data_IF_327461677282
#
_entry.id   IF_327461677282
#
_cell.length_a   1.000
_cell.length_b   1.000
_cell.length_c   1.000
_cell.angle_alpha   90.00
_cell.angle_beta   90.00
_cell.angle_gamma   90.00
#
_symmetry.space_group_name_H-M   'P 1'
#
loop_
_entity.id
_entity.type
_entity.pdbx_description
1 polymer ?
#
# COMPACT_ATOMS: atom_id res chain seq x y z
N UNK A 1 -22.60 18.34 -14.52
CA UNK A 1 -21.42 17.83 -13.72
C UNK A 1 -21.52 16.86 -12.84
N UNK A 2 -22.36 16.14 -12.26
CA UNK A 2 -22.34 14.82 -11.94
C UNK A 2 -22.20 13.75 -12.75
N UNK A 3 -22.51 13.77 -13.97
CA UNK A 3 -22.19 13.07 -15.52
C UNK A 3 -20.36 12.86 -15.30
N UNK A 4 -19.39 13.92 -14.96
CA UNK A 4 -18.33 13.43 -14.97
C UNK A 4 -17.52 12.73 -13.82
N UNK A 5 -18.02 13.17 -12.67
CA UNK A 5 -17.41 12.69 -11.45
C UNK A 5 -18.04 10.94 -11.68
N UNK A 6 -19.28 10.75 -11.94
CA UNK A 6 -19.90 9.48 -12.05
C UNK A 6 -19.01 8.52 -13.05
N UNK A 7 -19.12 9.33 -14.23
CA UNK A 7 -17.57 8.58 -15.56
C UNK A 7 -16.52 8.38 -14.76
N UNK A 8 -15.75 9.34 -14.26
CA UNK A 8 -14.02 8.78 -13.25
C UNK A 8 -14.51 8.13 -12.37
N UNK A 9 -15.61 7.82 -11.39
CA UNK A 9 -15.77 7.05 -10.53
C UNK A 9 -15.95 5.36 -11.25
N UNK A 10 -16.67 5.39 -12.29
CA UNK A 10 -16.66 4.36 -13.44
C UNK A 10 -15.51 3.76 -13.67
N UNK A 11 -14.66 4.62 -13.96
CA UNK A 11 -13.01 4.42 -14.95
C UNK A 11 -12.07 4.12 -13.73
N UNK A 12 -11.90 4.51 -12.34
CA UNK A 12 -11.06 4.06 -11.67
C UNK A 12 -12.06 2.53 -11.01
N UNK A 13 -13.20 2.55 -10.80
CA UNK A 13 -13.65 1.23 -10.39
C UNK A 13 -13.19 -0.03 -11.70
N UNK A 14 -12.83 0.73 -12.84
CA UNK A 14 -12.77 -0.73 -13.71
C UNK A 14 -11.11 -0.96 -13.91
N UNK A 15 -10.02 -0.35 -13.01
CA UNK A 15 -8.57 -0.81 -12.84
C UNK A 15 -8.54 -1.64 -11.63
N UNK A 16 -7.57 -1.97 -11.50
CA UNK A 16 -7.27 -3.21 -10.76
C UNK A 16 -7.06 -3.27 -9.82
N UNK A 17 -6.85 -2.09 -9.27
CA UNK A 17 -7.08 -1.80 -7.75
C UNK A 17 -8.86 -1.44 -7.10
N UNK A 18 -9.56 -1.01 -8.20
CA UNK A 18 -10.71 -0.51 -7.87
C UNK A 18 -11.27 0.31 -7.32
N UNK A 19 -12.63 0.91 -7.39
CA UNK A 19 -13.04 2.35 -6.59
C UNK A 19 -14.87 2.10 -6.45
N UNK A 20 -14.60 0.97 -5.91
CA UNK A 20 -15.98 0.30 -5.45
C UNK A 20 -17.26 1.51 -5.30
N UNK A 21 -18.53 1.79 -5.31
CA UNK A 21 -19.50 2.35 -5.38
C UNK A 21 -19.97 2.29 -3.73
N UNK A 22 -20.49 2.82 -2.84
CA UNK A 22 -20.81 3.03 -1.69
C UNK A 22 -22.39 3.36 -1.32
N UNK A 23 -23.56 2.75 -0.75
CA UNK A 23 -25.00 3.40 -0.43
C UNK A 23 -24.83 4.75 -0.25
N UNK A 24 -23.67 5.08 0.36
CA UNK A 24 -23.45 6.88 0.68
C UNK A 24 -23.27 7.42 -0.07
N UNK A 25 -22.77 7.04 -1.34
CA UNK A 25 -22.53 8.14 -2.46
C UNK A 25 -21.14 9.18 -1.83
N UNK A 26 -20.74 8.85 -0.43
CA UNK A 26 -19.75 9.41 -0.40
C UNK A 26 -17.99 10.11 -1.24
N UNK A 27 -18.29 8.33 -2.09
CA UNK A 27 -16.99 8.89 -3.11
C UNK A 27 -17.09 9.98 -3.65
N UNK A 28 -18.04 10.01 -4.75
CA UNK A 28 -18.69 11.42 -5.44
C UNK A 28 -18.30 12.49 -4.84
N UNK A 29 -18.52 13.05 -3.42
CA UNK A 29 -17.77 14.02 -2.94
C UNK A 29 -16.24 14.14 -2.87
N UNK A 30 -15.72 12.75 -2.01
CA UNK A 30 -14.34 13.00 -2.40
C UNK A 30 -13.89 13.33 -4.00
N UNK A 31 -14.03 12.39 -5.05
CA UNK A 31 -13.91 12.88 -5.97
C UNK A 31 -14.19 14.56 -6.54
N UNK A 32 -15.53 15.43 -6.33
CA UNK A 32 -15.40 16.42 -6.50
C UNK A 32 -13.91 17.46 -5.57
N UNK A 33 -13.82 16.95 -4.63
CA UNK A 33 -12.98 17.66 -3.53
C UNK A 33 -11.45 17.30 -4.54
N UNK A 34 -11.13 16.49 -5.21
CA UNK A 34 -10.15 16.02 -5.80
C UNK A 34 -9.62 16.78 -7.07
N UNK A 35 -10.61 16.93 -7.85
CA UNK A 35 -10.66 17.18 -9.48
C UNK A 35 -11.44 18.14 -9.62
N UNK A 36 -11.57 19.38 -10.42
CA UNK A 36 -12.55 19.92 -11.37
C UNK A 36 -13.38 19.11 -12.17
N UNK A 37 -14.63 19.56 -12.24
CA UNK A 37 -15.26 18.78 -13.78
C UNK A 37 -14.47 18.57 -14.71
N UNK A 38 -13.44 19.22 -15.33
CA UNK A 38 -12.48 19.08 -16.52
C UNK A 38 -11.83 18.00 -16.88
N UNK A 39 -11.13 18.20 -15.62
CA UNK A 39 -10.02 17.22 -15.12
C UNK A 39 -11.05 15.81 -14.94
N UNK A 40 -11.93 15.71 -14.17
CA UNK A 40 -13.03 14.40 -13.56
C UNK A 40 -13.37 13.65 -15.57
N UNK A 41 -13.94 14.55 -16.15
CA UNK A 41 -14.39 14.40 -17.54
C UNK A 41 -13.07 14.22 -18.30
N UNK A 42 -11.79 14.47 -18.64
CA UNK A 42 -10.84 13.72 -18.99
C UNK A 42 -10.35 12.67 -18.71
N UNK A 43 -9.82 12.36 -17.21
CA UNK A 43 -9.58 11.29 -16.42
C UNK A 43 -10.57 10.16 -16.56
N UNK A 44 -11.98 10.42 -17.36
CA UNK A 44 -12.89 9.16 -17.21
C UNK A 44 -12.77 8.48 -18.39
N UNK A 45 -12.47 9.04 -19.36
CA UNK A 45 -11.93 8.59 -20.58
C UNK A 45 -10.57 8.00 -20.76
N UNK A 46 -9.33 7.21 -19.74
CA UNK A 46 -8.27 7.38 -19.53
C UNK A 46 -8.71 5.87 -18.92
N UNK A 47 -7.92 4.37 -18.97
CA UNK A 47 -7.78 3.40 -18.57
C UNK A 47 -7.10 3.28 -18.45
N UNK A 48 -6.46 1.94 -17.84
CA UNK A 48 -4.91 1.38 -17.48
C UNK A 48 -4.37 0.68 -18.52
N UNK A 49 -4.25 1.00 -19.45
CA UNK A 49 -3.96 0.72 -20.26
C UNK A 49 -3.32 1.95 -21.46
N UNK A 50 -2.02 2.27 -21.51
CA UNK A 50 -0.84 3.23 -22.07
C UNK A 50 -1.55 4.08 -23.10
N UNK A 51 -1.69 5.43 -23.29
CA UNK A 51 -2.50 6.36 -24.26
C UNK A 51 -1.81 7.50 -24.44
N UNK A 52 -1.52 7.89 -25.93
CA UNK A 52 -0.93 9.04 -26.08
C UNK A 52 -1.46 10.21 -26.09
N UNK A 53 -1.02 11.57 -25.80
CA UNK A 53 -2.18 12.56 -26.06
C UNK A 53 -2.83 12.77 -26.93
N UNK A 54 -2.65 12.74 -28.76
CA UNK A 54 -3.93 12.51 -29.35
C UNK A 54 -4.94 11.51 -29.35
N UNK A 55 -4.16 10.36 -28.56
CA UNK A 55 -5.84 9.17 -28.49
C UNK A 55 -6.83 9.88 -27.64
N UNK A 56 -5.99 10.55 -26.22
CA UNK A 56 -6.71 10.84 -25.28
C UNK A 56 -8.01 11.98 -25.89
N UNK A 57 -6.81 13.44 -26.36
CA UNK A 57 -7.85 14.23 -26.91
C UNK A 57 -8.65 14.15 -27.55
N UNK A 58 -8.45 12.79 -28.46
CA UNK A 58 -10.50 12.37 -29.50
C UNK A 58 -11.08 11.69 -28.54
N UNK A 59 -10.75 10.85 -27.56
CA UNK A 59 -11.60 10.59 -26.67
C UNK A 59 -12.31 11.17 -25.71
N UNK A 60 -11.75 12.77 -25.44
CA UNK A 60 -12.45 13.47 -24.64
C UNK A 60 -13.17 14.43 -25.74
N UNK A 61 -12.88 14.19 -26.56
CA UNK A 61 -13.17 15.61 -27.76
C UNK A 61 -12.71 16.92 -27.45
N UNK A 62 -11.39 16.84 -26.94
CA UNK A 62 -10.84 18.31 -27.13
C UNK A 62 -9.81 18.29 -28.08
N UNK A 63 -9.53 19.21 -28.23
CA UNK A 63 -8.08 19.97 -28.49
C UNK A 63 -6.43 19.02 -28.29
N UNK A 64 -5.19 19.10 -28.75
CA UNK A 64 -4.33 18.09 -28.16
C UNK A 64 -3.63 19.23 -27.19
N UNK A 65 -3.65 20.24 -27.36
CA UNK A 65 -3.08 21.10 -26.39
C UNK A 65 -3.74 21.28 -25.02
N UNK A 66 -4.93 21.67 -24.71
CA UNK A 66 -5.60 22.15 -24.43
C UNK A 66 -5.20 20.55 -23.11
N UNK A 67 -5.37 19.18 -23.74
CA UNK A 67 -5.35 17.80 -23.29
C UNK A 67 -4.20 17.64 -22.62
N UNK A 68 -3.12 18.25 -23.24
CA UNK A 68 -1.89 18.12 -22.18
C UNK A 68 -1.66 18.89 -21.86
N UNK A 69 -2.64 20.02 -20.98
CA UNK A 69 -2.51 21.04 -20.22
C UNK A 69 -2.96 20.66 -19.46
N UNK A 70 -4.05 19.41 -19.15
CA UNK A 70 -5.20 19.09 -17.99
C UNK A 70 -4.52 17.83 -17.44
N UNK A 71 -3.40 17.35 -18.43
CA UNK A 71 -2.78 15.73 -18.18
C UNK A 71 -1.57 15.85 -17.75
N UNK A 72 -1.25 17.24 -17.73
CA UNK A 72 0.47 17.71 -17.08
C UNK A 72 -0.22 17.49 -15.45
N UNK A 73 -1.00 18.51 -15.06
CA UNK A 73 -1.88 18.91 -13.55
C UNK A 73 -2.58 17.35 -13.15
N UNK A 74 -3.08 16.68 -13.84
CA UNK A 74 -3.31 15.37 -13.34
C UNK A 74 -1.94 14.68 -13.08
N UNK A 75 -1.40 14.77 -13.71
CA UNK A 75 0.59 14.15 -13.29
C UNK A 75 1.03 14.46 -12.31
N UNK A 76 1.00 16.10 -11.80
CA UNK A 76 1.56 16.39 -10.96
C UNK A 76 0.98 16.07 -9.59
N UNK A 77 -0.29 15.76 -9.41
CA UNK A 77 -0.87 15.12 -8.03
C UNK A 77 -1.02 13.52 -8.36
N UNK A 78 -0.37 13.06 -8.99
CA UNK A 78 -0.11 11.09 -9.30
C UNK A 78 -2.00 10.65 -9.74
N UNK A 79 -2.92 11.65 -10.45
CA UNK A 79 -3.94 10.98 -10.82
C UNK A 79 -3.81 10.11 -12.19
N UNK A 80 -2.66 10.36 -12.70
CA UNK A 80 -2.49 9.89 -14.02
C UNK A 80 -0.71 9.74 -14.22
N UNK A 81 -0.55 8.16 -14.57
CA UNK A 81 0.99 8.04 -14.69
C UNK A 81 1.25 8.04 -16.00
N UNK A 82 2.46 7.99 -16.10
CA UNK A 82 3.53 8.70 -17.69
C UNK A 82 4.37 7.23 -18.09
N UNK A 83 4.56 7.05 -19.06
CA UNK A 83 5.88 6.17 -19.50
C UNK A 83 6.32 6.80 -20.86
N UNK A 84 7.34 6.45 -20.93
CA UNK A 84 7.75 6.43 -22.48
C UNK A 84 8.41 5.27 -22.98
N UNK A 85 7.78 4.96 -24.51
CA UNK A 85 8.07 3.84 -25.25
C UNK A 85 9.34 4.26 -25.63
N UNK A 86 9.92 3.19 -26.39
CA UNK A 86 10.74 3.08 -27.21
C UNK A 86 11.83 4.23 -28.11
N UNK A 87 10.44 5.05 -28.76
CA UNK A 87 10.46 6.13 -29.42
C UNK A 87 10.85 7.54 -28.74
N UNK A 88 10.72 7.13 -27.46
CA UNK A 88 10.56 8.56 -26.83
C UNK A 88 9.12 9.59 -26.74
N UNK A 89 7.86 8.37 -27.17
CA UNK A 89 6.63 9.10 -27.56
C UNK A 89 6.10 8.94 -25.86
N UNK A 90 5.68 10.07 -25.09
CA UNK A 90 4.86 9.55 -24.27
C UNK A 90 3.64 9.43 -24.00
N UNK A 91 2.99 8.49 -23.06
CA UNK A 91 2.15 7.57 -22.34
C UNK A 91 1.34 8.17 -21.24
N UNK A 92 0.49 8.09 -21.62
CA UNK A 92 -0.72 8.31 -20.22
C UNK A 92 -1.45 7.21 -20.07
N UNK A 93 -1.83 6.77 -18.89
CA UNK A 93 -2.90 5.65 -18.57
C UNK A 93 -3.18 6.26 -16.68
N UNK A 94 -4.87 6.27 -16.48
CA UNK A 94 -5.23 6.53 -15.54
C UNK A 94 -4.72 5.80 -13.52
N UNK A 95 -3.98 6.60 -13.33
CA UNK A 95 -3.93 6.47 -11.55
C UNK A 95 -4.58 5.97 -11.06
N UNK A 96 -4.54 4.12 -10.06
CA UNK A 96 -5.05 4.16 -8.92
C UNK A 96 -5.82 4.83 -8.09
N UNK A 97 -6.81 4.69 -7.41
CA UNK A 97 -7.14 5.84 -6.69
C UNK A 97 -6.59 5.60 -5.50
N UNK A 98 -6.02 4.20 -4.85
CA UNK A 98 -5.15 3.98 -3.79
C UNK A 98 -4.77 2.59 -3.86
N UNK A 99 -3.53 2.43 -3.77
CA UNK A 99 -1.93 3.85 -3.80
C UNK A 99 -1.79 4.71 -4.67
N UNK A 100 -2.23 5.60 -4.58
CA UNK A 100 -2.20 7.12 -5.72
C UNK A 100 -2.99 8.11 -5.57
N UNK A 101 -3.71 8.23 -6.44
CA UNK A 101 -4.21 9.32 -6.27
C UNK A 101 -4.63 10.45 -4.89
N UNK A 102 -5.30 9.46 -4.05
CA UNK A 102 -5.96 9.24 -2.73
C UNK A 102 -4.61 10.28 -1.73
N UNK A 103 -3.60 9.27 -1.88
CA UNK A 103 -2.36 9.88 -1.08
C UNK A 103 -1.61 10.61 -1.11
N UNK A 104 -1.24 11.49 -2.90
CA UNK A 104 -1.17 12.57 -3.28
C UNK A 104 -2.03 13.87 -2.76
N UNK A 105 -3.35 13.74 -3.19
CA UNK A 105 -4.09 14.83 -2.74
C UNK A 105 -4.29 14.84 -0.90
N UNK A 106 -3.95 13.67 -0.51
CA UNK A 106 -4.20 14.17 1.27
C UNK A 106 -2.69 14.84 1.80
N UNK A 107 -1.43 14.36 1.22
CA UNK A 107 -0.08 14.42 1.33
C UNK A 107 -0.35 16.19 1.05
N UNK A 108 -0.50 16.65 0.13
CA UNK A 108 -0.57 18.22 -0.37
C UNK A 108 -1.19 18.81 0.38
N UNK A 109 -2.88 18.55 0.47
CA UNK A 109 -4.03 19.55 1.14
C UNK A 109 -3.98 19.36 2.81
N UNK A 110 -3.51 18.15 2.94
CA UNK A 110 -3.59 17.72 4.46
C UNK A 110 -5.42 18.00 4.90
N UNK A 111 -6.27 17.73 4.29
CA UNK A 111 -7.47 18.93 4.66
C UNK A 111 -8.35 17.95 5.25
N UNK A 112 -8.84 17.98 6.65
CA UNK A 112 -9.57 17.16 7.23
C UNK A 112 -10.93 16.82 7.08
N UNK A 113 -11.55 17.67 6.05
CA UNK A 113 -13.17 16.78 5.85
C UNK A 113 -12.70 16.40 4.59
N UNK A 114 -11.77 16.37 3.49
CA UNK A 114 -11.27 14.76 2.90
C UNK A 114 -11.03 13.65 3.73
N UNK A 115 -10.15 13.42 4.57
CA UNK A 115 -10.10 12.46 5.41
C UNK A 115 -10.84 12.31 6.29
N UNK A 116 -11.93 12.88 6.62
CA UNK A 116 -13.19 12.30 7.45
C UNK A 116 -14.10 11.74 6.21
N UNK A 117 -13.74 12.10 5.00
CA UNK A 117 -14.82 11.42 3.71
C UNK A 117 -14.04 9.96 3.66
N UNK A 118 -12.99 10.27 3.57
CA UNK A 118 -12.32 8.97 3.35
C UNK A 118 -12.47 7.77 4.25
N UNK A 119 -12.55 8.20 5.86
CA UNK A 119 -12.97 6.94 6.92
C UNK A 119 -14.37 6.57 6.69
N UNK A 120 -15.14 7.54 5.98
CA UNK A 120 -16.69 7.27 5.53
C UNK A 120 -16.52 6.27 4.75
N UNK A 121 -16.20 6.49 3.50
CA UNK A 121 -15.66 5.40 2.65
C UNK A 121 -15.16 4.46 2.50
N UNK A 122 -14.15 4.11 3.60
CA UNK A 122 -13.54 2.73 3.49
C UNK A 122 -14.55 1.77 4.76
N UNK A 123 -14.91 2.65 5.90
CA UNK A 123 -15.45 2.10 7.17
C UNK A 123 -17.28 1.29 6.38
N UNK A 124 -17.57 2.37 5.51
CA UNK A 124 -18.99 2.33 4.57
C UNK A 124 -19.13 0.81 3.06
N UNK A 125 -18.00 0.23 3.69
CA UNK A 125 -17.53 -0.76 2.15
C UNK A 125 -16.89 -0.48 1.46
N UNK A 126 -16.35 0.28 0.94
CA UNK A 126 -16.00 0.87 -0.05
C UNK A 126 -14.26 0.21 0.40
N UNK A 127 -13.47 0.46 1.77
CA UNK A 127 -12.38 -0.49 2.04
C UNK A 127 -12.50 -2.06 1.73
N UNK A 128 -13.56 -2.79 1.99
CA UNK A 128 -13.71 -4.10 2.10
C UNK A 128 -13.29 -4.54 0.96
N UNK A 129 -14.27 -3.84 0.04
CA UNK A 129 -14.25 -3.87 -1.41
C UNK A 129 -13.27 -4.06 -1.83
N UNK A 130 -12.44 -2.69 -2.31
CA UNK A 130 -11.23 -2.69 -2.76
C UNK A 130 -10.10 -4.47 -2.24
N UNK A 131 -10.07 -3.67 -1.10
CA UNK A 131 -9.19 -5.18 -0.60
C UNK A 131 -9.54 -6.68 -0.47
N UNK A 132 -10.94 -7.21 -0.98
CA UNK A 132 -10.93 -8.55 -1.30
C UNK A 132 -10.39 -9.17 -2.46
N UNK A 133 -10.43 -8.47 -3.48
CA UNK A 133 -10.23 -9.51 -4.69
C UNK A 133 -8.42 -9.24 -4.83
N UNK A 134 -8.20 -10.51 -5.23
CA UNK A 134 -6.80 -11.27 -5.02
C UNK A 134 -6.37 -11.21 -6.94
N UNK A 135 -4.64 -11.20 -6.83
CA UNK A 135 -3.43 -10.94 -5.60
C UNK A 135 -3.96 -9.49 -5.08
N UNK A 136 -3.88 -9.99 -3.81
CA UNK A 136 -3.74 -8.65 -3.00
C UNK A 136 -2.51 -7.08 -3.47
N UNK A 137 -2.93 -6.13 -3.18
CA UNK A 137 -2.49 -4.64 -3.56
C UNK A 137 -1.02 -4.71 -3.02
N UNK A 138 -0.58 -5.14 -1.86
CA UNK A 138 0.49 -4.86 -1.12
C UNK A 138 0.87 -6.58 -0.62
N UNK A 139 2.12 -7.17 -0.28
CA UNK A 139 2.51 -7.99 0.26
C UNK A 139 3.85 -7.85 1.35
N UNK A 140 3.62 -8.98 2.55
CA UNK A 140 4.53 -8.25 3.80
C UNK A 140 5.79 -8.74 3.80
N UNK A 141 6.88 -7.67 4.10
CA UNK A 141 8.31 -8.27 3.75
C UNK A 141 8.79 -8.69 5.67
N UNK A 142 9.40 -9.78 5.49
CA UNK A 142 9.52 -10.01 6.98
C UNK A 142 10.85 -9.08 7.73
N UNK A 143 10.38 -8.58 8.93
CA UNK A 143 11.95 -7.56 9.46
C UNK A 143 12.99 -9.26 9.66
N UNK A 144 14.28 -8.16 9.27
CA UNK A 144 15.50 -8.54 8.71
C UNK A 144 15.39 -9.69 9.84
N UNK A 145 16.20 -8.64 11.15
CA UNK A 145 16.46 -9.86 12.11
C UNK A 145 15.77 -10.72 12.75
N UNK A 146 14.26 -11.53 12.18
CA UNK A 146 13.90 -12.19 12.82
C UNK A 146 14.40 -13.68 12.01
N UNK A 147 14.92 -13.27 10.43
CA UNK A 147 14.98 -14.16 9.50
C UNK A 147 16.03 -15.46 9.46
N UNK A 148 16.40 -16.39 10.24
CA UNK A 148 18.01 -16.86 9.21
C UNK A 148 18.30 -16.41 8.05
N UNK A 149 19.76 -16.14 8.16
CA UNK A 149 20.27 -15.85 6.54
C UNK A 149 20.05 -16.93 5.42
N UNK A 150 20.56 -18.24 5.58
CA UNK A 150 19.83 -19.27 4.57
C UNK A 150 18.44 -19.35 4.58
N UNK A 151 17.83 -18.95 4.82
CA UNK A 151 15.99 -18.44 4.65
C UNK A 151 15.68 -17.67 4.10
N UNK A 152 16.34 -16.37 3.38
CA UNK A 152 15.83 -15.29 2.45
C UNK A 152 15.79 -15.22 1.39
N UNK A 153 14.57 -15.64 1.08
CA UNK A 153 14.38 -15.47 -0.52
C UNK A 153 13.83 -13.87 -1.39
N UNK A 154 14.84 -13.96 -2.37
CA UNK A 154 15.00 -12.93 -2.88
C UNK A 154 14.29 -11.79 -2.77
N UNK A 155 13.33 -11.71 -2.71
CA UNK A 155 11.99 -11.30 -2.80
C UNK A 155 11.64 -10.81 -1.43
N UNK A 156 12.01 -11.30 -0.47
CA UNK A 156 11.48 -11.18 1.14
C UNK A 156 12.60 -10.83 1.94
N UNK A 157 13.46 -9.72 1.04
CA UNK A 157 14.98 -8.99 2.17
C UNK A 157 14.39 -7.28 1.99
N UNK A 158 13.87 -6.54 2.62
CA UNK A 158 13.42 -5.39 2.47
C UNK A 158 14.72 -4.41 2.18
N UNK A 159 16.18 -4.79 2.93
CA UNK A 159 17.51 -4.23 2.87
C UNK A 159 17.98 -3.71 1.64
N UNK A 160 17.68 -5.42 0.66
CA UNK A 160 18.57 -5.93 -0.46
C UNK A 160 17.20 -4.47 -1.58
N UNK A 161 16.55 -4.62 -1.65
CA UNK A 161 15.29 -3.60 -2.26
C UNK A 161 16.50 -2.15 -2.20
N UNK A 162 16.59 -1.78 -0.60
CA UNK A 162 17.07 -0.40 -0.99
C UNK A 162 18.99 -0.47 -1.46
N UNK A 163 19.18 -1.46 -1.26
CA UNK A 163 20.62 -1.48 -2.10
C UNK A 163 20.94 -1.21 -3.57
N UNK A 164 19.55 -1.55 -3.93
CA UNK A 164 20.02 -1.55 -5.62
C UNK A 164 19.35 -0.19 -5.63
N UNK A 165 19.00 1.17 -4.96
CA UNK A 165 18.21 2.18 -5.22
C UNK A 165 19.67 2.97 -4.87
N UNK A 166 19.31 4.52 -5.75
CA UNK A 166 20.21 5.57 -5.59
C UNK A 166 19.33 6.84 -5.34
N UNK A 167 17.66 6.98 -5.08
CA UNK A 167 17.42 8.03 -4.61
C UNK A 167 16.78 7.77 -3.59
N UNK A 168 16.27 8.18 -2.00
CA UNK A 168 15.20 7.72 -1.07
C UNK A 168 14.92 8.70 -0.75
N UNK A 169 13.32 8.81 -0.07
CA UNK A 169 12.23 9.96 0.32
C UNK A 169 12.03 9.23 1.50
N UNK A 170 12.20 9.83 2.93
CA UNK A 170 11.07 9.80 3.78
C UNK A 170 9.68 10.61 4.07
N UNK A 171 8.56 9.92 3.64
CA UNK A 171 6.90 10.84 3.78
C UNK A 171 6.12 10.37 4.97
N UNK A 172 5.17 11.07 5.07
CA UNK A 172 4.51 11.11 6.27
C UNK A 172 3.72 9.59 5.64
N UNK A 173 3.27 8.79 6.94
CA UNK A 173 2.06 7.75 6.23
C UNK A 173 0.73 8.03 5.94
N UNK A 174 0.26 8.19 5.39
CA UNK A 174 -0.76 8.76 4.55
C UNK A 174 -1.97 8.06 5.47
N UNK A 175 -1.91 6.60 5.49
CA UNK A 175 -2.88 6.19 6.57
C UNK A 175 -3.09 6.93 7.90
N UNK A 176 -1.96 6.52 8.71
CA UNK A 176 -1.91 7.74 9.74
C UNK A 176 -2.31 9.15 9.69
N UNK A 177 -1.57 9.18 8.98
CA UNK A 177 -2.00 11.44 8.39
C UNK A 177 -3.80 11.23 8.17
N UNK A 178 -4.47 10.44 6.89
CA UNK A 178 -5.86 10.65 7.36
C UNK A 178 -6.35 10.10 8.42
N UNK A 179 -6.34 9.04 9.83
CA UNK A 179 -6.91 8.72 10.45
C UNK A 179 -6.36 10.10 11.49
N UNK A 180 -5.55 10.57 12.06
CA UNK A 180 -5.23 11.84 12.19
C UNK A 180 -6.09 12.83 12.21
N UNK A 181 -6.09 13.28 10.94
CA UNK A 181 -6.89 14.18 10.44
C UNK A 181 -8.34 14.05 10.37
N UNK A 182 -8.54 12.83 10.41
CA UNK A 182 -10.16 12.33 10.83
C UNK A 182 -10.81 12.52 11.97
N UNK A 183 -9.49 12.28 13.12
CA UNK A 183 -9.88 12.16 14.16
C UNK A 183 -9.95 10.51 14.54
N UNK A 184 -9.52 9.90 13.68
CA UNK A 184 -10.00 8.55 13.79
C UNK A 184 -8.21 7.61 14.60
N UNK A 185 -7.16 8.55 15.02
CA UNK A 185 -6.52 7.62 15.03
C UNK A 185 -6.04 6.96 16.21
N UNK A 186 -5.76 6.04 16.25
CA UNK A 186 -5.63 4.70 17.21
C UNK A 186 -4.43 4.71 18.12
N UNK A 187 -3.49 5.26 17.40
CA UNK A 187 -2.24 5.07 18.04
C UNK A 187 -1.07 6.12 18.18
N UNK A 188 -0.55 5.60 19.01
CA UNK A 188 1.37 7.30 19.02
C UNK A 188 2.35 6.76 18.01
N UNK A 189 2.29 5.81 17.14
CA UNK A 189 3.25 5.66 15.95
C UNK A 189 3.66 6.29 14.82
N UNK A 190 5.34 6.59 15.00
CA UNK A 190 5.56 7.29 14.05
C UNK A 190 4.84 7.90 12.60
N UNK A 191 4.81 9.39 12.24
CA UNK A 191 4.27 10.01 10.81
C UNK A 191 5.00 9.00 10.02
N UNK A 192 6.08 9.88 9.70
CA UNK A 192 7.26 10.06 9.46
C UNK A 192 8.16 8.44 9.11
N UNK A 193 7.54 7.92 8.42
CA UNK A 193 7.79 6.25 7.76
C UNK A 193 7.59 5.46 6.77
N UNK A 194 7.14 6.31 5.36
CA UNK A 194 6.49 5.90 4.68
C UNK A 194 7.92 5.87 3.83
N UNK A 195 8.69 5.36 2.85
CA UNK A 195 9.94 5.05 2.21
C UNK A 195 9.90 4.77 1.13
N UNK A 196 10.02 6.04 0.10
CA UNK A 196 10.09 6.07 -1.39
C UNK A 196 11.44 6.05 -1.80
N UNK A 197 11.56 4.96 -2.95
CA UNK A 197 13.23 5.18 -3.50
C UNK A 197 12.83 4.66 -5.07
N UNK A 198 13.73 5.24 -5.83
CA UNK A 198 14.09 4.76 -7.08
C UNK A 198 15.64 4.45 -7.19
N UNK A 199 15.86 3.61 -8.46
CA UNK A 199 16.72 3.40 -9.01
C UNK A 199 17.91 4.03 -10.25
N UNK A 200 17.04 5.52 -10.21
CA UNK A 200 17.80 6.36 -10.71
C UNK A 200 17.75 7.50 -9.83
N UNK A 201 18.89 8.41 -10.01
CA UNK A 201 18.78 9.76 -9.79
C UNK A 201 17.20 10.36 -10.06
N UNK A 202 16.24 10.83 -9.12
CA UNK A 202 15.45 11.67 -9.18
C UNK A 202 15.56 13.25 -8.90
N UNK A 203 14.96 14.38 -10.25
CA UNK A 203 14.85 15.66 -9.63
C UNK A 203 13.81 16.22 -9.14
N UNK A 204 14.19 15.70 -7.49
CA UNK A 204 13.53 15.75 -6.03
C UNK A 204 13.47 17.22 -5.82
N UNK A 205 12.63 17.88 -5.41
CA UNK A 205 13.12 18.92 -4.67
C UNK A 205 14.06 18.93 -3.92
N UNK A 206 14.75 20.09 -3.85
CA UNK A 206 15.93 19.79 -2.77
C UNK A 206 14.83 19.90 -1.28
N UNK A 207 15.31 19.19 -0.23
CA UNK A 207 14.65 19.33 1.19
C UNK A 207 14.00 17.54 1.38
N UNK A 208 13.82 17.13 0.46
CA UNK A 208 13.05 15.67 0.30
C UNK A 208 13.92 14.84 0.56
N UNK A 209 15.11 14.56 0.48
CA UNK A 209 15.64 13.71 0.21
C UNK A 209 16.60 13.13 1.52
N UNK A 210 16.96 11.84 1.51
CA UNK A 210 17.66 11.27 2.87
C UNK A 210 18.64 10.39 1.58
N UNK A 211 19.58 10.42 2.61
CA UNK A 211 20.49 8.99 2.24
C UNK A 211 20.16 7.95 2.76
N UNK A 212 21.00 7.02 1.90
CA UNK A 212 20.52 5.37 2.21
C UNK A 212 20.69 4.90 3.73
N UNK A 213 21.78 5.71 4.64
CA UNK A 213 22.04 5.18 5.87
C UNK A 213 21.05 5.50 6.78
N UNK A 214 19.87 6.90 6.48
CA UNK A 214 19.16 7.54 6.82
C UNK A 214 17.82 6.67 6.63
N UNK A 215 17.67 5.57 4.91
CA UNK A 215 16.69 5.01 4.52
C UNK A 215 16.66 3.99 5.61
N UNK A 216 17.53 3.25 5.87
CA UNK A 216 18.19 1.96 6.05
C UNK A 216 17.22 2.48 8.08
N UNK A 217 18.12 3.31 8.57
CA UNK A 217 17.63 3.62 9.92
C UNK A 217 15.65 3.54 10.33
N UNK A 218 14.97 4.30 9.13
CA UNK A 218 13.77 4.44 9.21
C UNK A 218 12.84 2.92 8.95
N UNK A 219 13.53 1.80 8.66
CA UNK A 219 13.10 0.23 8.67
C UNK A 219 13.81 0.08 10.03
N UNK A 220 14.80 0.44 10.66
CA UNK A 220 15.25 0.06 12.39
C UNK A 220 14.33 0.39 12.87
N UNK A 221 14.21 1.41 12.69
CA UNK A 221 13.12 2.15 13.88
C UNK A 221 11.66 1.63 13.92
N UNK A 222 10.97 1.43 12.86
CA UNK A 222 9.90 0.66 12.42
C UNK A 222 9.89 -0.70 12.96
N UNK A 223 10.58 -1.79 12.80
CA UNK A 223 11.41 -3.13 13.29
C UNK A 223 11.09 -3.17 14.81
N UNK A 224 11.87 -1.86 15.71
CA UNK A 224 11.81 -1.53 16.80
C UNK A 224 10.47 -1.31 17.27
N UNK A 225 9.90 -0.37 16.69
CA UNK A 225 8.46 0.11 17.32
C UNK A 225 6.76 -0.92 17.25
N UNK A 226 7.53 -1.74 16.01
CA UNK A 226 6.43 -3.15 15.90
C UNK A 226 5.78 -2.49 14.94
N UNK A 227 5.77 -1.88 13.54
CA UNK A 227 5.37 -2.12 12.42
C UNK A 227 6.17 -3.14 10.92
N UNK A 228 5.02 -3.60 10.98
CA UNK A 228 4.88 -4.18 9.48
C UNK A 228 5.74 -3.43 8.14
N UNK A 229 6.54 -4.05 7.84
CA UNK A 229 7.00 -3.63 6.41
C UNK A 229 6.32 -4.35 4.89
N UNK A 230 5.67 -3.69 4.27
CA UNK A 230 5.03 -3.99 3.47
C UNK A 230 5.39 -3.22 2.53
N UNK A 231 5.39 -4.01 1.04
CA UNK A 231 5.45 -3.54 -0.68
C UNK A 231 4.87 -3.49 -1.69
N UNK A 232 4.75 -3.22 -2.61
CA UNK A 232 4.09 -3.60 -3.69
C UNK A 232 3.91 -5.28 -4.33
N UNK A 233 2.48 -5.82 -4.13
CA UNK A 233 3.03 -7.24 -4.75
C UNK A 233 3.17 -8.09 -6.24
N UNK A 234 4.50 -7.36 -6.15
CA UNK A 234 4.98 -7.72 -7.17
C UNK A 234 6.63 -8.06 -6.89
N UNK A 235 7.29 -8.56 -7.68
CA UNK A 235 8.90 -8.71 -7.60
C UNK A 235 9.61 -7.77 -7.78
N UNK A 236 9.31 -6.99 -9.25
CA UNK A 236 9.64 -6.05 -9.91
C UNK A 236 8.71 -4.57 -9.77
N UNK A 237 8.95 -3.45 -10.41
CA UNK A 237 8.55 -2.19 -9.86
C UNK A 237 7.90 -1.62 -8.78
N UNK A 238 8.50 -2.16 -7.62
CA UNK A 238 8.07 -1.17 -6.53
C UNK A 238 9.15 -0.45 -6.25
N UNK A 239 8.60 0.84 -5.69
CA UNK A 239 9.41 2.09 -5.34
C UNK A 239 9.33 2.47 -4.09
N UNK A 240 8.44 1.88 -3.20
CA UNK A 240 8.10 2.24 -1.87
C UNK A 240 8.10 1.13 -0.86
N UNK A 241 8.25 1.66 0.28
CA UNK A 241 8.21 0.56 1.45
C UNK A 241 7.19 1.45 2.55
N UNK A 242 5.90 0.40 3.06
CA UNK A 242 5.35 0.91 3.77
C UNK A 242 5.29 0.39 5.14
N UNK A 243 5.32 1.22 6.27
CA UNK A 243 5.55 0.58 7.94
C UNK A 243 4.47 0.79 8.59
N UNK A 244 3.40 -0.21 8.58
CA UNK A 244 2.19 -0.35 8.69
C UNK A 244 2.23 -0.89 10.25
N UNK A 245 0.64 0.23 10.31
CA UNK A 245 -0.15 -0.70 11.75
C UNK A 245 -1.42 -1.07 11.89
N UNK A 246 -1.84 -1.95 11.64
CA UNK A 246 -3.23 -2.78 12.04
C UNK A 246 -4.31 -2.00 12.72
N UNK A 247 -4.05 -0.58 12.90
CA UNK A 247 -5.02 0.04 13.87
C UNK A 247 -5.70 1.28 12.59
N UNK A 248 -4.29 1.88 11.63
CA UNK A 248 -4.99 2.70 10.55
C UNK A 248 -4.53 2.50 9.62
N UNK A 249 -3.94 1.55 8.69
CA UNK A 249 -2.94 0.95 8.08
C UNK A 249 -4.08 0.68 7.00
N UNK A 250 -5.00 1.08 5.77
CA UNK A 250 -6.01 0.95 4.93
C UNK A 250 -5.89 -0.73 4.83
N UNK A 251 -4.34 -1.30 4.46
CA UNK A 251 -4.78 -2.81 4.14
C UNK A 251 -5.13 -3.78 5.21
N UNK A 252 -4.19 -3.30 6.39
CA UNK A 252 -4.17 -4.29 7.06
C UNK A 252 -5.30 -3.91 7.77
N UNK A 253 -6.18 -3.13 8.01
CA UNK A 253 -7.86 -2.84 8.37
C UNK A 253 -8.22 -3.92 7.64
N UNK A 254 -8.24 -4.46 6.72
CA UNK A 254 -8.69 -5.49 5.76
C UNK A 254 -8.83 -6.84 7.12
N UNK A 255 -8.06 -6.84 7.61
CA UNK A 255 -8.17 -7.76 8.58
C UNK A 255 -8.56 -8.04 9.61
N UNK A 256 -7.81 -6.38 10.27
CA UNK A 256 -8.34 -5.91 11.92
C UNK A 256 -9.94 -5.46 11.79
N UNK A 257 -10.57 -5.11 10.68
CA UNK A 257 -11.91 -4.32 10.86
C UNK A 257 -12.71 -4.89 10.08
N UNK A 258 -12.29 -5.37 9.19
CA UNK A 258 -13.46 -5.61 7.84
C UNK A 258 -13.21 -6.84 7.44
N UNK A 259 -12.44 -7.95 8.16
CA UNK A 259 -12.80 -9.33 8.29
C UNK A 259 -12.04 -9.96 6.61
N UNK A 260 -11.53 -9.22 6.13
CA UNK A 260 -10.54 -9.40 5.06
C UNK A 260 -9.33 -10.27 5.12
N UNK A 261 -9.41 -11.63 5.42
CA UNK A 261 -7.97 -12.33 5.80
C UNK A 261 -7.07 -12.24 5.02
N UNK A 262 -7.44 -12.27 3.47
CA UNK A 262 -5.81 -12.16 2.65
C UNK A 262 -6.25 -10.09 1.94
N UNK A 263 -6.35 -9.52 2.64
CA UNK A 263 -5.93 -8.12 2.12
C UNK A 263 -4.72 -7.75 2.05
N UNK A 264 -3.91 -8.33 2.72
CA UNK A 264 -2.20 -8.45 1.98
C UNK A 264 -1.80 -9.54 2.33
N UNK A 265 -1.05 -9.70 1.45
CA UNK A 265 -0.48 -10.53 0.79
C UNK A 265 0.60 -11.42 2.29
N UNK A 266 0.45 -12.98 2.54
CA UNK A 266 1.51 -12.98 3.96
C UNK A 266 2.55 -13.06 3.16
N UNK A 267 3.99 -13.10 4.26
CA UNK A 267 5.06 -13.78 3.58
C UNK A 267 5.06 -14.88 3.84
N UNK A 268 6.17 -15.86 2.99
CA UNK A 268 6.17 -16.99 2.96
C UNK A 268 7.08 -17.80 4.60
N UNK A 269 6.72 -17.12 5.16
CA UNK A 269 6.74 -17.36 6.67
C UNK A 269 6.05 -17.33 7.72
N UNK A 270 5.70 -18.03 9.12
CA UNK A 270 4.79 -18.74 9.96
C UNK A 270 6.02 -18.42 11.64
N UNK A 271 5.18 -17.55 12.30
CA UNK A 271 5.73 -17.71 13.72
C UNK A 271 5.12 -19.00 14.61
N UNK A 272 6.60 -19.48 14.84
CA UNK A 272 6.31 -20.50 16.35
C UNK A 272 7.00 -19.54 17.51
N UNK A 273 5.87 -20.48 18.49
CA UNK A 273 6.82 -19.81 20.01
C UNK A 273 6.62 -21.41 20.72
N UNK A 274 7.72 -21.38 21.40
CA UNK A 274 8.26 -22.33 22.20
C UNK A 274 8.03 -22.45 23.56
N UNK A 275 6.78 -23.01 24.05
CA UNK A 275 5.99 -23.17 25.26
C UNK A 275 7.04 -22.95 26.02
N UNK A 276 8.25 -23.90 26.51
CA UNK A 276 8.95 -23.86 27.60
C UNK A 276 10.17 -23.15 27.58
N UNK A 277 9.67 -22.02 26.72
CA UNK A 277 10.99 -20.94 26.52
C UNK A 277 10.39 -19.65 26.66
N UNK A 278 9.05 -19.90 26.92
CA UNK A 278 7.88 -18.67 27.15
C UNK A 278 7.69 -18.43 28.39
N UNK A 279 8.32 -17.08 28.84
CA UNK A 279 7.57 -16.19 30.33
C UNK A 279 5.93 -16.40 30.50
N UNK A 280 5.43 -17.44 31.37
CA UNK A 280 4.52 -17.51 31.83
C UNK A 280 3.57 -15.69 32.00
N UNK A 281 4.01 -14.48 32.46
CA UNK A 281 3.94 -13.55 32.33
C UNK A 281 4.32 -12.21 31.57
N UNK A 282 4.32 -12.92 30.46
CA UNK A 282 5.18 -12.14 29.00
C UNK A 282 4.23 -11.89 28.06
N UNK A 283 3.55 -10.66 27.65
CA UNK A 283 2.77 -10.70 26.04
C UNK A 283 3.19 -9.81 25.26
N UNK A 284 5.15 -9.29 25.48
CA UNK A 284 4.97 -8.51 24.00
C UNK A 284 4.97 -8.96 22.59
N UNK A 285 4.55 -10.50 22.41
CA UNK A 285 4.27 -10.59 21.51
C UNK A 285 3.31 -10.08 20.78
N UNK A 286 2.45 -10.71 21.47
CA UNK A 286 0.90 -10.46 21.49
C UNK A 286 0.72 -8.66 21.32
N UNK A 287 1.00 -7.87 22.39
CA UNK A 287 1.37 -6.57 21.57
C UNK A 287 2.29 -6.08 20.75
N UNK A 288 3.00 -6.76 19.96
CA UNK A 288 3.59 -6.09 18.66
C UNK A 288 2.64 -7.06 17.70
N UNK A 289 1.93 -7.91 17.74
CA UNK A 289 1.16 -8.19 16.74
C UNK A 289 0.10 -7.42 16.05
N UNK A 290 0.33 -6.86 14.95
CA UNK A 290 -0.73 -5.88 14.43
C UNK A 290 -1.66 -6.19 13.31
N UNK A 291 -1.87 -7.60 14.00
CA UNK A 291 -3.46 -8.67 13.13
C UNK A 291 -3.60 -9.51 14.39
N UNK A 292 -2.83 -9.07 15.77
CA UNK A 292 -3.93 -10.28 16.79
C UNK A 292 -3.95 -11.83 16.37
N UNK A 293 -2.96 -11.69 15.75
CA UNK A 293 -2.89 -13.72 15.63
C UNK A 293 -2.21 -13.94 16.74
N UNK A 294 -1.78 -13.61 17.91
CA UNK A 294 -0.83 -14.30 19.07
C UNK A 294 -2.16 -14.22 20.23
N UNK A 295 -2.48 -15.03 20.69
CA UNK A 295 -3.07 -15.27 22.18
C UNK A 295 -2.27 -16.34 23.19
N UNK A 296 -2.68 -15.94 24.37
CA UNK A 296 -2.00 -16.40 25.58
C UNK A 296 -3.38 -17.86 25.98
N UNK A 297 -2.60 -18.64 26.01
CA UNK A 297 -3.39 -20.15 26.83
C UNK A 297 -2.17 -20.67 27.22
N UNK A 298 -2.71 -21.41 28.35
CA UNK A 298 -1.96 -22.60 28.94
C UNK A 298 -0.85 -22.04 29.82
N UNK A 299 -0.81 -20.66 30.32
CA UNK A 299 1.27 -19.96 30.43
C UNK A 299 1.26 -19.56 29.36
N UNK A 300 1.34 -20.08 28.02
CA UNK A 300 2.35 -19.76 27.33
C UNK A 300 2.03 -19.19 26.01
N UNK A 301 2.38 -18.01 25.06
CA UNK A 301 1.82 -17.31 23.75
C UNK A 301 1.82 -18.00 22.47
N UNK A 302 0.27 -18.68 21.97
CA UNK A 302 0.18 -19.15 20.85
C UNK A 302 0.25 -18.46 19.84
N UNK A 303 0.24 -19.10 18.19
CA UNK A 303 -0.09 -18.36 16.83
C UNK A 303 -0.83 -19.13 16.26
N UNK A 304 -1.84 -18.16 15.79
CA UNK A 304 -3.08 -18.40 14.80
C UNK A 304 -2.23 -18.01 13.34
N UNK A 305 -2.04 -19.90 13.01
CA UNK A 305 -1.16 -19.33 11.24
C UNK A 305 -1.83 -18.87 10.31
N UNK A 306 -3.42 -18.87 10.65
CA UNK A 306 -4.04 -18.04 9.67
C UNK A 306 -4.30 -16.97 9.59
N UNK A 307 -3.78 -15.81 11.01
CA UNK A 307 -3.83 -14.81 10.59
C UNK A 307 -2.31 -14.31 10.98
N UNK A 308 -1.34 -15.17 11.35
CA UNK A 308 0.06 -14.73 10.80
C UNK A 308 0.37 -14.38 10.01
N UNK A 309 0.78 -12.64 9.53
CA UNK A 309 1.23 -12.47 8.36
C UNK A 309 2.92 -12.68 8.03
N UNK A 310 3.39 -13.71 8.91
CA UNK A 310 5.29 -13.58 8.85
C UNK A 310 5.45 -12.86 8.69
N UNK A 311 6.02 -11.37 9.29
CA UNK A 311 6.58 -10.24 9.51
C UNK A 311 7.57 -10.43 10.13
N UNK A 312 7.74 -11.30 10.87
CA UNK A 312 8.95 -11.50 12.13
C UNK A 312 8.76 -10.36 13.63
N UNK A 313 8.07 -9.76 13.71
CA UNK A 313 7.70 -8.58 14.62
C UNK A 313 7.91 -9.06 16.02
N UNK A 314 6.95 -10.44 16.26
CA UNK A 314 7.29 -11.23 17.34
C UNK A 314 8.34 -11.90 17.76
N UNK A 315 9.36 -11.79 17.08
CA UNK A 315 10.49 -12.47 17.18
C UNK A 315 11.62 -11.61 17.20
N UNK A 316 11.61 -10.23 16.34
CA UNK A 316 12.49 -9.41 16.49
C UNK A 316 12.13 -9.07 18.38
N UNK A 317 10.79 -9.04 18.52
CA UNK A 317 10.70 -8.36 20.10
C UNK A 317 11.06 -9.51 21.14
N UNK A 318 11.60 -10.63 21.43
CA UNK A 318 11.24 -11.50 22.11
C UNK A 318 12.09 -11.35 23.10
N UNK A 319 12.16 -11.22 24.07
CA UNK A 319 13.53 -11.24 25.07
C UNK A 319 13.85 -12.60 25.28
N UNK A 320 13.14 -13.16 25.31
CA UNK A 320 13.36 -14.44 25.68
C UNK A 320 13.77 -15.98 24.70
N UNK A 321 13.85 -15.03 23.63
CA UNK A 321 14.08 -15.69 22.28
C UNK A 321 12.91 -17.27 22.07
N UNK A 322 12.01 -17.26 22.61
CA UNK A 322 10.96 -18.04 22.74
C UNK A 322 10.12 -18.37 21.24
N UNK A 323 9.95 -16.97 20.65
CA UNK A 323 9.54 -16.92 19.21
C UNK A 323 10.34 -17.15 18.56
N UNK A 324 10.17 -17.14 17.27
CA UNK A 324 11.24 -17.91 16.31
C UNK A 324 10.31 -17.88 15.10
N UNK A 325 10.39 -17.37 13.59
CA UNK A 325 10.23 -17.94 12.28
C UNK A 325 10.98 -18.91 11.30
N UNK A 326 9.45 -19.24 10.84
CA UNK A 326 9.69 -20.64 10.22
C UNK A 326 9.51 -20.55 8.58
N UNK A 327 10.12 -20.96 7.48
CA UNK A 327 9.39 -20.92 6.14
C UNK A 327 8.39 -21.64 6.03
N UNK A 328 7.44 -21.26 5.31
CA UNK A 328 6.65 -22.39 4.96
C UNK A 328 6.53 -23.73 4.26
N UNK A 329 5.60 -24.66 4.42
CA UNK A 329 5.78 -25.40 3.79
C UNK A 329 6.03 -25.02 1.95
N UNK A 330 6.94 -26.24 1.56
CA UNK A 330 7.02 -25.57 0.11
C UNK A 330 5.79 -25.45 -0.84
N UNK A 331 4.88 -26.19 -0.70
CA UNK A 331 3.44 -26.39 -1.03
C UNK A 331 2.46 -25.32 -1.03
N UNK A 332 3.01 -24.26 0.39
CA UNK A 332 2.43 -23.03 1.06
C UNK A 332 3.26 -21.87 0.08
N UNK A 333 3.64 -22.29 -0.31
CA UNK A 333 4.42 -21.25 -0.47
C UNK A 333 4.07 -19.94 -2.04
N UNK A 334 3.68 -19.36 -1.83
CA UNK A 334 3.44 -18.20 -2.61
C UNK A 334 3.71 -16.88 -3.48
N UNK A 335 4.85 -17.20 -4.17
CA UNK A 335 5.35 -16.07 -4.94
C UNK A 335 4.72 -15.07 -5.28
N UNK A 336 5.42 -13.36 -5.12
CA UNK A 336 4.55 -12.64 -5.93
C UNK A 336 4.41 -12.52 -7.52
N UNK A 337 3.52 -12.17 -7.73
CA UNK A 337 3.67 -12.03 -9.51
C UNK A 337 4.90 -11.46 -9.43
N UNK A 338 5.21 -11.70 -11.71
CA UNK A 338 6.92 -11.31 -11.66
C UNK A 338 6.94 -9.45 -11.53
N UNK A 339 5.71 -9.24 -12.50
CA UNK A 339 5.65 -7.64 -12.05
C UNK A 339 4.38 -6.86 -12.05
N UNK A 340 4.23 -5.44 -11.99
CA UNK A 340 3.03 -4.76 -11.70
C UNK A 340 2.09 -5.54 -12.92
N UNK A 341 2.47 -5.38 -14.30
CA UNK A 341 1.33 -5.94 -15.06
C UNK A 341 0.83 -7.02 -15.04
N UNK A 342 1.74 -8.56 -14.69
CA UNK A 342 1.05 -9.22 -14.10
C UNK A 342 0.48 -9.74 -13.04
N UNK A 343 0.37 -8.91 -12.13
CA UNK A 343 -0.49 -8.59 -10.93
C UNK A 343 -1.55 -7.89 -11.16
N UNK A 344 -2.05 -6.84 -12.20
CA UNK A 344 -2.56 -6.12 -12.46
C UNK A 344 -3.52 -7.36 -13.56
N UNK A 345 -3.05 -8.03 -14.38
CA UNK A 345 -4.27 -9.00 -15.10
C UNK A 345 -4.80 -10.11 -14.48
N UNK A 346 -3.98 -10.36 -13.47
CA UNK A 346 -4.62 -11.42 -12.28
C UNK A 346 -5.85 -10.99 -11.29
N UNK A 347 -5.38 -9.93 -10.91
CA UNK A 347 -6.59 -8.67 -10.11
C UNK A 347 -7.83 -8.66 -10.73
N UNK A 348 -7.18 -8.32 -12.23
CA UNK A 348 -8.55 -7.68 -13.17
C UNK A 348 -9.83 -8.91 -13.59
N UNK A 349 -9.15 -10.71 -13.45
CA UNK A 349 -9.65 -11.54 -13.47
C UNK A 349 -10.36 -11.54 -12.60
N UNK A 350 -9.52 -11.55 -11.49
CA UNK A 350 -10.36 -11.78 -10.24
C UNK A 350 -11.58 -10.95 -9.87
N UNK A 351 -11.59 -9.65 -9.94
CA UNK A 351 -12.90 -8.47 -10.42
C UNK A 351 -13.60 -8.38 -11.55
N UNK A 352 -13.03 -9.73 -12.35
CA UNK A 352 -14.45 -10.44 -13.45
C UNK A 352 -14.03 -9.27 -14.90
N UNK A 353 -12.96 -8.31 -14.81
CA UNK A 353 -12.91 -7.54 -15.68
C UNK A 353 -11.48 -7.53 -16.71
#
# INVERSE_FOLDING_TARGET
>A
MDAAYEGLAGALDRIANGFPRTSSGVELRMLRMMFSPEEAALASVLTSAPATVSTVARRAGLDQARTAHVLSRLVERDAVWVSEDESGTTHYRLAPFLPGSFDMHLLITKDAEYARLAEEYLGGGGGALMMAPQPAIHRVVPARAAIKSEWVLPYDDVRALLLGAEAFRVKECVCRLQAELAGARRCTLPLENCLWFASTPTTAAEGDTVSRTEALAVLDEAERVGLVHTVSNAVEGGGYICNCCGCCCHLLRGITDWGIENSVAQANYYAAIDAQACPTACDICAKRCQVHAISRRGGASEVDRNRCLGCGLCVSGCPSKAAQLFPRPEGEIVPPPVDYEAWERERLRCRGL
#
